data_IF_383759158230
#
_entry.id   IF_383759158230
#
_cell.length_a   1.000
_cell.length_b   1.000
_cell.length_c   1.000
_cell.angle_alpha   90.00
_cell.angle_beta   90.00
_cell.angle_gamma   90.00
#
_symmetry.space_group_name_H-M   'P 1'
#
loop_
_entity.id
_entity.type
_entity.pdbx_description
1 polymer ?
#
# COMPACT_ATOMS: atom_id res chain seq x y z
N UNK A 1 -23.08 13.79 40.98
CA UNK A 1 -22.07 13.51 41.06
C UNK A 1 -21.74 13.22 39.33
N UNK A 2 -22.00 14.20 38.53
CA UNK A 2 -21.53 13.34 37.01
C UNK A 2 -20.07 12.92 36.88
N UNK A 3 -19.60 11.88 36.73
CA UNK A 3 -18.11 11.53 36.83
C UNK A 3 -18.50 11.38 35.19
N UNK A 4 -17.76 12.77 34.96
CA UNK A 4 -17.63 13.40 33.73
C UNK A 4 -15.67 12.58 33.74
N UNK A 5 -15.82 11.34 32.80
CA UNK A 5 -14.80 10.49 32.60
C UNK A 5 -14.31 11.03 31.76
N UNK A 6 -13.06 12.13 31.43
CA UNK A 6 -12.00 12.38 30.55
C UNK A 6 -11.80 11.70 29.86
N UNK A 7 -12.24 11.04 28.46
CA UNK A 7 -11.60 10.05 27.93
C UNK A 7 -10.67 10.83 27.11
N UNK A 8 -9.17 10.69 27.20
CA UNK A 8 -7.81 11.48 26.65
C UNK A 8 -8.10 10.64 25.01
N UNK A 9 -8.89 11.61 24.09
CA UNK A 9 -9.23 11.27 23.12
C UNK A 9 -8.58 10.81 21.63
N UNK A 10 -6.79 11.55 22.04
CA UNK A 10 -5.39 11.05 21.49
C UNK A 10 -5.57 9.85 21.92
N UNK A 11 -5.65 8.93 23.25
CA UNK A 11 -5.09 7.80 23.39
C UNK A 11 -6.45 6.53 22.74
N UNK A 12 -7.55 6.80 23.06
CA UNK A 12 -8.29 6.44 21.76
C UNK A 12 -8.45 6.41 20.24
N UNK A 13 -7.63 7.79 19.62
CA UNK A 13 -7.44 7.55 18.37
C UNK A 13 -6.42 6.66 17.96
N UNK A 14 -5.31 6.81 18.83
CA UNK A 14 -3.72 5.86 18.73
C UNK A 14 -4.11 4.56 19.01
N UNK A 15 -5.03 3.87 19.91
CA UNK A 15 -5.50 2.71 19.99
C UNK A 15 -6.91 1.77 18.68
N UNK A 16 -6.67 2.62 17.07
CA UNK A 16 -7.47 2.10 16.55
C UNK A 16 -6.75 1.63 15.06
N UNK A 17 -7.12 0.61 14.17
CA UNK A 17 -6.79 0.56 13.04
C UNK A 17 -6.52 1.71 11.86
N UNK A 18 -5.77 1.92 11.36
CA UNK A 18 -5.63 3.17 11.02
C UNK A 18 -6.25 2.96 9.80
N UNK A 19 -6.70 2.37 8.98
CA UNK A 19 -7.35 1.98 7.64
C UNK A 19 -9.01 1.80 8.06
N UNK A 20 -9.63 1.29 8.84
CA UNK A 20 -11.07 0.76 9.42
C UNK A 20 -11.63 1.44 10.68
N UNK A 21 -10.36 2.15 11.38
CA UNK A 21 -11.06 2.81 12.49
C UNK A 21 -11.16 1.24 13.53
N UNK A 22 -11.27 0.29 13.16
CA UNK A 22 -12.02 -0.64 14.41
C UNK A 22 -10.31 -0.95 15.53
N UNK A 23 -11.25 -1.22 16.69
CA UNK A 23 -10.82 -1.22 17.61
C UNK A 23 -10.44 -2.91 18.06
N UNK A 24 -9.20 -3.20 17.94
CA UNK A 24 -9.11 -4.90 18.40
C UNK A 24 -8.09 -4.83 19.07
N UNK A 25 -8.11 -5.87 19.41
CA UNK A 25 -6.78 -6.49 21.05
C UNK A 25 -5.81 -6.37 19.91
N UNK A 26 -5.35 -6.90 19.03
CA UNK A 26 -3.90 -6.50 18.06
C UNK A 26 -3.62 -5.46 16.98
N UNK A 27 -3.39 -4.78 17.93
CA UNK A 27 -2.94 -3.57 16.63
C UNK A 27 -1.24 -3.66 16.13
N UNK A 28 -1.07 -3.51 15.19
CA UNK A 28 0.31 -3.69 14.84
C UNK A 28 1.03 -2.59 13.57
N UNK A 29 2.12 -1.99 14.41
CA UNK A 29 2.56 -0.68 14.16
C UNK A 29 3.39 -1.03 12.45
N UNK A 30 2.81 0.12 12.12
CA UNK A 30 3.07 -0.12 10.44
C UNK A 30 4.15 -0.18 9.58
N UNK A 31 5.11 0.55 10.70
CA UNK A 31 6.18 1.07 10.78
C UNK A 31 7.31 -0.19 10.86
N UNK A 32 7.05 -1.34 11.86
CA UNK A 32 7.49 -2.63 12.18
C UNK A 32 7.27 -3.71 11.03
N UNK A 33 6.12 -3.25 10.74
CA UNK A 33 5.74 -4.68 9.01
C UNK A 33 6.34 -4.16 8.27
N UNK A 34 6.59 -5.48 7.53
CA UNK A 34 7.08 -5.45 6.14
C UNK A 34 6.74 -6.52 5.29
N UNK A 35 6.17 -6.58 4.17
CA UNK A 35 6.45 -7.49 3.00
C UNK A 35 7.39 -7.85 2.54
N UNK A 36 8.43 -8.72 2.50
CA UNK A 36 9.78 -8.76 1.62
C UNK A 36 10.38 -7.49 2.08
N UNK A 37 11.33 -6.76 1.19
CA UNK A 37 11.82 -5.66 1.82
C UNK A 37 10.88 -4.16 2.11
N UNK A 38 9.56 -4.11 1.88
CA UNK A 38 9.08 -2.91 1.56
C UNK A 38 8.33 -2.90 3.10
N UNK A 39 7.83 -1.90 3.79
CA UNK A 39 7.10 -1.43 5.04
C UNK A 39 5.80 -1.14 4.82
N UNK A 40 4.66 -1.46 5.85
CA UNK A 40 3.36 -1.27 5.39
C UNK A 40 3.37 -0.17 5.22
N UNK A 41 4.22 0.91 5.89
CA UNK A 41 3.30 2.69 5.49
C UNK A 41 3.61 3.12 4.03
N UNK A 42 4.69 2.40 3.91
CA UNK A 42 5.19 2.75 2.03
C UNK A 42 3.88 1.79 1.09
N UNK A 43 3.29 0.51 1.73
CA UNK A 43 2.07 -0.43 0.80
C UNK A 43 1.29 0.52 0.63
N UNK A 44 1.25 0.78 1.85
CA UNK A 44 -0.13 1.50 2.13
C UNK A 44 -0.52 3.08 1.06
N UNK A 45 0.80 3.66 1.58
CA UNK A 45 1.01 4.64 0.63
C UNK A 45 0.74 4.57 -1.04
N UNK A 46 1.23 3.60 -1.34
CA UNK A 46 1.40 3.00 -2.80
C UNK A 46 -0.09 2.57 -3.12
N UNK A 47 -0.89 2.13 -2.22
CA UNK A 47 -2.12 1.50 -3.05
C UNK A 47 -3.62 2.36 -2.83
N UNK A 48 -3.03 2.72 -1.79
CA UNK A 48 -3.87 4.23 -1.21
C UNK A 48 -3.97 5.95 -1.68
N UNK A 49 -2.63 6.38 -1.97
CA UNK A 49 -1.90 7.94 -1.89
C UNK A 49 -1.77 8.78 -0.14
N UNK A 50 -2.69 7.56 0.54
CA UNK A 50 -2.40 7.73 2.13
C UNK A 50 -1.14 7.41 2.45
N UNK A 51 -0.38 8.98 2.91
CA UNK A 51 0.82 8.87 3.52
C UNK A 51 0.16 8.63 4.87
N UNK A 52 1.71 7.63 5.80
CA UNK A 52 1.80 7.28 7.46
C UNK A 52 2.33 8.15 8.06
N UNK A 53 2.34 9.18 8.54
CA UNK A 53 3.79 9.62 9.25
C UNK A 53 4.13 9.54 10.74
N UNK A 54 5.24 9.16 11.15
CA UNK A 54 5.74 8.93 12.24
C UNK A 54 5.43 10.07 13.02
N UNK A 55 4.67 10.41 14.44
CA UNK A 55 5.00 12.07 14.91
C UNK A 55 3.42 12.38 14.84
N UNK A 56 2.60 12.08 13.75
CA UNK A 56 1.20 12.31 13.86
C UNK A 56 0.34 12.47 15.12
N UNK A 57 -0.69 12.83 15.16
CA UNK A 57 -1.74 12.87 15.76
C UNK A 57 -2.45 11.48 15.43
N UNK A 58 -2.20 10.64 14.05
CA UNK A 58 -3.02 9.75 13.87
C UNK A 58 -2.50 8.46 14.19
N UNK A 59 -3.81 7.21 13.75
CA UNK A 59 -3.42 5.68 14.10
C UNK A 59 -2.07 5.06 13.47
N UNK A 60 -1.00 5.08 13.91
CA UNK A 60 -0.02 4.50 13.13
C UNK A 60 -0.29 2.79 13.38
N UNK A 61 -0.76 2.17 13.59
CA UNK A 61 -1.31 0.98 13.85
C UNK A 61 -2.67 0.08 12.47
N UNK A 62 -2.55 -1.40 12.18
CA UNK A 62 -3.22 -1.64 11.60
C UNK A 62 -3.57 -2.37 12.19
N UNK A 63 -4.75 -3.39 11.77
CA UNK A 63 -5.20 -4.82 12.19
C UNK A 63 -4.93 -5.77 11.42
N UNK A 64 -5.48 -7.23 11.36
CA UNK A 64 -4.65 -7.94 10.66
C UNK A 64 -5.86 -8.31 9.42
N UNK A 65 -6.94 -7.86 9.50
CA UNK A 65 -7.71 -7.76 8.26
C UNK A 65 -7.19 -6.92 7.30
N UNK A 66 -6.60 -5.49 8.02
CA UNK A 66 -6.19 -4.37 6.79
C UNK A 66 -4.96 -4.71 6.51
N UNK A 67 -4.18 -5.48 6.99
CA UNK A 67 -2.89 -6.03 7.03
C UNK A 67 -2.81 -6.87 5.42
N UNK A 68 -4.00 -7.88 5.61
CA UNK A 68 -3.94 -8.87 4.65
C UNK A 68 -4.71 -7.96 3.54
N UNK A 69 -5.46 -7.02 3.41
CA UNK A 69 -6.43 -6.84 2.28
C UNK A 69 -5.08 -5.89 1.85
N UNK A 70 -4.15 -4.90 2.56
CA UNK A 70 -2.99 -4.67 1.78
C UNK A 70 -1.71 -4.93 1.16
N UNK A 71 -1.15 -5.96 2.02
CA UNK A 71 -0.78 -6.94 0.82
C UNK A 71 -1.33 -7.58 -0.23
N UNK A 72 -2.66 -7.97 -0.49
CA UNK A 72 -3.19 -8.66 -1.53
C UNK A 72 -3.40 -7.19 -2.39
N UNK A 73 -3.73 -6.29 -1.91
CA UNK A 73 -3.61 -5.11 -2.83
C UNK A 73 -2.44 -4.48 -3.58
N UNK A 74 -1.47 -4.42 -2.68
CA UNK A 74 -0.34 -4.03 -3.35
C UNK A 74 0.12 -5.60 -3.85
N UNK A 75 0.34 -6.78 -3.89
CA UNK A 75 0.70 -8.22 -5.07
C UNK A 75 0.22 -7.88 -5.90
N UNK A 76 -1.12 -7.19 -6.11
CA UNK A 76 -2.03 -7.00 -6.97
C UNK A 76 -1.36 -5.69 -8.33
N UNK A 77 -1.29 -5.00 -7.67
CA UNK A 77 -0.59 -3.96 -7.97
C UNK A 77 0.67 -3.86 -8.88
N UNK A 78 1.33 -5.18 -8.17
CA UNK A 78 2.80 -5.53 -8.37
C UNK A 78 2.63 -5.95 -9.65
N UNK A 79 1.77 -7.29 -9.59
CA UNK A 79 1.65 -7.82 -10.46
C UNK A 79 1.18 -7.59 -12.29
N UNK A 80 -0.31 -6.43 -11.77
CA UNK A 80 -0.47 -5.78 -13.14
C UNK A 80 0.70 -4.79 -13.72
N UNK A 81 1.53 -3.95 -12.65
CA UNK A 81 2.81 -3.13 -13.41
C UNK A 81 3.78 -4.39 -14.33
N UNK A 82 4.38 -5.24 -13.79
CA UNK A 82 4.51 -5.93 -14.45
C UNK A 82 4.27 -6.36 -15.58
N UNK A 83 2.85 -7.21 -16.19
CA UNK A 83 2.40 -7.69 -16.98
C UNK A 83 2.40 -6.37 -18.01
N UNK A 84 1.82 -5.32 -17.48
CA UNK A 84 2.05 -4.07 -18.42
C UNK A 84 3.29 -3.84 -19.05
N UNK A 85 4.45 -4.17 -18.27
CA UNK A 85 5.48 -3.88 -18.67
C UNK A 85 6.51 -4.64 -19.98
N UNK A 86 5.88 -5.98 -19.34
CA UNK A 86 5.45 -7.03 -20.65
C UNK A 86 5.35 -7.25 -21.13
N UNK A 87 3.72 -6.52 -21.71
CA UNK A 87 3.52 -6.05 -22.79
C UNK A 87 3.85 -4.99 -23.76
N UNK A 88 4.10 -4.03 -22.91
CA UNK A 88 4.75 -2.73 -23.92
C UNK A 88 6.38 -3.41 -24.22
N UNK A 89 6.77 -4.01 -23.86
CA UNK A 89 8.30 -4.81 -24.27
C UNK A 89 7.80 -6.17 -25.29
N UNK A 90 6.63 -6.30 -25.54
CA UNK A 90 6.55 -7.31 -26.53
C UNK A 90 6.24 -6.44 -27.69
N UNK A 91 5.30 -5.55 -27.82
CA UNK A 91 4.54 -4.67 -29.04
C UNK A 91 5.61 -3.90 -29.05
N UNK A 92 6.55 -3.75 -28.23
CA UNK A 92 8.11 -2.97 -28.67
C UNK A 92 9.04 -3.78 -29.96
N UNK A 93 9.08 -4.99 -29.82
CA UNK A 93 9.85 -6.00 -29.86
C UNK A 93 9.08 -6.21 -31.21
N UNK A 94 7.89 -6.38 -31.57
CA UNK A 94 7.41 -6.57 -32.28
C UNK A 94 7.16 -5.70 -33.45
N UNK A 95 6.87 -4.34 -33.13
CA UNK A 95 7.60 -3.46 -33.81
C UNK A 95 8.69 -2.98 -34.69
N UNK A 96 10.00 -3.25 -33.61
CA UNK A 96 11.57 -3.30 -34.66
C UNK A 96 11.38 -4.34 -36.02
N UNK A 97 10.71 -6.10 -35.50
CA UNK A 97 10.86 -6.55 -36.48
C UNK A 97 9.84 -5.73 -37.89
N UNK A 98 9.23 -5.05 -37.87
CA UNK A 98 8.30 -4.50 -38.94
C UNK A 98 9.34 -3.42 -39.17
N UNK A 99 10.02 -2.10 -38.42
CA UNK A 99 10.63 -1.49 -39.04
C UNK A 99 11.88 -1.66 -40.04
N UNK A 100 12.34 -3.20 -39.74
CA UNK A 100 14.07 -3.62 -40.27
C UNK A 100 13.44 -4.15 -41.80
N UNK A 101 12.31 -4.15 -42.36
CA UNK A 101 11.75 -4.85 -43.46
C UNK A 101 11.89 -3.61 -44.80
N UNK A 102 11.38 -2.36 -43.75
CA UNK A 102 11.60 -1.47 -44.74
C UNK A 102 12.74 -0.01 -44.99
N UNK A 103 13.80 -0.70 -45.04
CA UNK A 103 14.83 -0.15 -45.12
C UNK A 103 15.84 -1.24 -46.55
N UNK A 104 15.52 -2.26 -47.13
CA UNK A 104 16.28 -2.47 -47.94
C UNK A 104 15.23 -2.79 -49.15
N UNK A 105 14.91 -1.90 -49.83
CA UNK A 105 14.37 -1.17 -51.17
C UNK A 105 14.82 -0.07 -51.70
N UNK A 106 16.00 0.12 -52.55
CA UNK A 106 16.44 1.04 -53.58
C UNK A 106 17.94 1.13 -53.34
#
# INVERSE_FOLDING_TARGET
MSLQTRINTNAVIRGLCRTCLAKEIELLSVFDLRAGKTRFDSIIATITGIKITQGDVLPTTICNECKDKASKAYDFKINAQQSEDKLVRILKKGAQDIICDDIFTS
#
